data_IF_502164826451
#
_entry.id   IF_502164826451
#
_cell.length_a   1.000
_cell.length_b   1.000
_cell.length_c   1.000
_cell.angle_alpha   90.00
_cell.angle_beta   90.00
_cell.angle_gamma   90.00
#
_symmetry.space_group_name_H-M   'P 1'
#
loop_
_entity.id
_entity.type
_entity.pdbx_description
1 polymer ?
#
# COMPACT_ATOMS: atom_id res chain seq x y z
N UNK A 1 -45.68 -47.70 55.87
CA UNK A 1 -46.36 -47.31 54.91
C UNK A 1 -45.76 -46.85 53.73
N UNK A 2 -46.04 -46.89 52.50
CA UNK A 2 -45.24 -46.89 51.19
C UNK A 2 -44.64 -44.98 51.40
N UNK A 3 -43.95 -44.22 50.03
CA UNK A 3 -43.56 -45.00 48.85
C UNK A 3 -42.35 -44.73 48.82
N UNK A 4 -41.63 -44.52 47.42
CA UNK A 4 -39.86 -44.81 47.49
C UNK A 4 -39.02 -43.47 46.46
N UNK A 5 -37.72 -43.71 46.39
CA UNK A 5 -37.01 -43.34 44.60
C UNK A 5 -36.41 -42.43 44.81
N UNK A 6 -35.08 -42.62 44.52
CA UNK A 6 -34.19 -42.05 43.16
C UNK A 6 -33.76 -41.01 43.08
N UNK A 7 -32.00 -40.48 42.76
CA UNK A 7 -31.91 -39.74 41.63
C UNK A 7 -31.36 -38.15 42.15
N UNK A 8 -30.68 -38.08 41.43
CA UNK A 8 -30.53 -36.30 41.12
C UNK A 8 -28.79 -35.60 41.72
N UNK A 9 -28.16 -36.17 41.40
CA UNK A 9 -26.57 -35.63 41.46
C UNK A 9 -26.56 -34.84 40.28
N UNK A 10 -27.19 -33.06 40.60
CA UNK A 10 -26.06 -31.87 40.41
C UNK A 10 -25.27 -31.12 41.35
N UNK A 11 -24.38 -30.50 41.02
CA UNK A 11 -23.77 -29.69 41.87
C UNK A 11 -24.15 -27.86 41.03
N UNK A 12 -24.57 -27.28 41.89
CA UNK A 12 -24.51 -26.01 41.27
C UNK A 12 -23.80 -24.80 42.29
N UNK A 13 -23.15 -24.36 42.46
CA UNK A 13 -22.14 -23.25 43.03
C UNK A 13 -22.76 -21.79 43.43
N UNK A 14 -23.18 -21.62 44.71
CA UNK A 14 -24.03 -20.27 44.75
C UNK A 14 -23.22 -18.69 43.53
N UNK A 15 -24.46 -18.04 43.25
CA UNK A 15 -24.02 -16.55 43.05
C UNK A 15 -23.77 -15.56 44.18
N UNK A 16 -22.71 -14.92 44.32
CA UNK A 16 -22.45 -13.57 44.85
C UNK A 16 -22.12 -12.91 44.05
N UNK A 17 -23.56 -11.74 44.14
CA UNK A 17 -23.55 -10.48 43.68
C UNK A 17 -22.94 -9.29 44.07
N UNK A 18 -22.56 -8.39 42.77
CA UNK A 18 -22.75 -7.38 43.30
C UNK A 18 -22.97 -6.36 42.18
N UNK A 19 -23.56 -5.08 42.35
CA UNK A 19 -24.35 -3.86 41.68
C UNK A 19 -24.60 -4.15 40.39
N UNK A 20 -25.51 -4.32 39.32
CA UNK A 20 -26.81 -2.85 39.34
C UNK A 20 -26.08 -1.66 38.65
N UNK A 21 -25.95 -1.48 37.39
CA UNK A 21 -25.83 -0.32 37.10
C UNK A 21 -26.40 -0.01 35.89
N UNK A 22 -27.89 -0.09 35.64
CA UNK A 22 -28.86 0.36 34.82
C UNK A 22 -29.14 1.83 34.45
N UNK A 23 -29.53 1.95 33.48
CA UNK A 23 -29.94 3.37 32.44
C UNK A 23 -29.03 4.36 32.26
N UNK A 24 -29.65 4.98 31.10
CA UNK A 24 -30.60 4.72 30.24
C UNK A 24 -30.24 5.56 28.91
N UNK A 25 -29.99 4.78 27.84
CA UNK A 25 -30.34 5.39 26.44
C UNK A 25 -30.59 4.53 25.45
N UNK A 26 -32.06 4.10 25.31
CA UNK A 26 -32.44 3.53 24.26
C UNK A 26 -32.74 4.67 23.36
N UNK A 27 -32.01 4.94 21.97
CA UNK A 27 -31.91 5.91 21.39
C UNK A 27 -31.81 5.56 19.49
N UNK A 28 -32.59 4.49 18.95
CA UNK A 28 -32.32 4.98 17.74
C UNK A 28 -33.09 5.68 16.71
N UNK A 29 -32.17 6.71 16.33
CA UNK A 29 -33.15 7.61 15.56
C UNK A 29 -32.72 7.79 14.71
N UNK A 30 -32.65 6.87 12.97
CA UNK A 30 -32.45 6.92 12.19
C UNK A 30 -32.69 8.08 11.16
N UNK A 31 -32.08 8.56 11.00
CA UNK A 31 -32.01 10.41 9.89
C UNK A 31 -30.97 10.79 9.29
N UNK A 32 -29.49 10.55 8.48
CA UNK A 32 -29.48 10.64 7.93
C UNK A 32 -29.76 11.47 6.37
N UNK A 33 -30.71 12.48 6.38
CA UNK A 33 -31.31 12.70 5.29
C UNK A 33 -30.02 13.33 4.61
N UNK A 34 -30.29 12.84 3.33
CA UNK A 34 -29.54 12.84 1.90
C UNK A 34 -29.71 13.75 1.53
N UNK A 35 -29.27 15.78 1.78
CA UNK A 35 -29.97 16.57 1.12
C UNK A 35 -28.53 17.36 -0.04
N UNK A 36 -28.85 16.30 -1.72
CA UNK A 36 -28.01 17.13 -2.23
C UNK A 36 -29.04 17.09 -3.85
N UNK A 37 -29.16 18.50 -3.65
CA UNK A 37 -30.27 18.76 -4.61
C UNK A 37 -29.41 20.12 -5.55
N UNK A 38 -28.76 19.72 -6.77
CA UNK A 38 -27.95 20.14 -7.50
C UNK A 38 -28.10 20.33 -8.91
N UNK A 39 -28.81 20.35 -10.10
CA UNK A 39 -28.90 21.18 -11.47
C UNK A 39 -28.35 19.80 -12.15
N UNK A 40 -29.89 19.04 -12.95
CA UNK A 40 -29.26 18.54 -14.24
C UNK A 40 -29.47 19.86 -15.17
N UNK A 41 -28.02 20.10 -16.26
CA UNK A 41 -28.10 20.39 -17.13
C UNK A 41 -27.15 19.97 -18.03
N UNK A 42 -27.00 20.32 -19.45
CA UNK A 42 -27.06 19.27 -20.47
C UNK A 42 -26.34 19.50 -21.96
N UNK A 43 -26.12 18.38 -22.67
CA UNK A 43 -25.61 18.60 -23.56
C UNK A 43 -24.39 18.35 -24.37
N UNK A 44 -23.97 17.45 -24.88
CA UNK A 44 -22.72 17.29 -25.66
C UNK A 44 -23.13 17.98 -27.32
N UNK A 45 -21.84 18.45 -27.75
CA UNK A 45 -22.02 19.03 -29.35
C UNK A 45 -20.74 17.58 -29.77
N UNK A 46 -21.27 16.65 -30.20
CA UNK A 46 -20.78 15.58 -31.27
C UNK A 46 -19.66 16.43 -32.55
N UNK A 47 -18.59 16.58 -32.19
CA UNK A 47 -17.90 16.95 -33.48
C UNK A 47 -17.32 15.46 -34.22
N UNK A 48 -17.75 15.28 -35.37
CA UNK A 48 -17.33 14.44 -36.44
C UNK A 48 -16.16 14.92 -37.30
N UNK A 49 -14.82 14.81 -36.66
CA UNK A 49 -14.06 15.24 -37.40
C UNK A 49 -13.22 13.82 -38.46
N UNK A 50 -12.72 14.50 -39.69
CA UNK A 50 -12.59 13.40 -40.47
C UNK A 50 -11.03 12.85 -40.59
N UNK A 51 -10.68 11.93 -40.85
CA UNK A 51 -9.32 10.96 -41.48
C UNK A 51 -8.03 12.36 -41.84
N UNK A 52 -6.87 12.09 -41.01
CA UNK A 52 -5.90 11.59 -42.03
C UNK A 52 -4.83 11.04 -41.35
N UNK A 53 -3.96 10.20 -41.27
CA UNK A 53 -2.78 9.56 -41.11
C UNK A 53 -1.74 10.35 -42.65
N UNK A 54 -0.45 10.46 -43.01
CA UNK A 54 0.83 10.13 -42.78
C UNK A 54 1.71 9.78 -42.03
N UNK A 55 2.18 8.80 -41.93
CA UNK A 55 4.19 8.07 -42.15
C UNK A 55 5.08 9.57 -41.95
N UNK A 56 6.07 9.79 -41.33
CA UNK A 56 7.32 10.05 -41.38
C UNK A 56 8.34 8.98 -40.60
N UNK A 57 8.81 8.38 -41.49
CA UNK A 57 10.16 7.01 -41.45
C UNK A 57 11.38 7.81 -42.36
N UNK A 58 12.72 8.33 -42.11
CA UNK A 58 13.63 8.83 -42.47
C UNK A 58 14.39 7.33 -42.24
N UNK A 59 14.53 6.66 -43.37
CA UNK A 59 15.50 5.82 -43.41
C UNK A 59 17.17 6.51 -44.15
N UNK A 60 18.45 5.99 -44.27
CA UNK A 60 19.29 6.88 -45.01
C UNK A 60 19.92 5.03 -44.85
N UNK A 61 19.81 4.98 -46.16
CA UNK A 61 20.99 3.57 -47.04
C UNK A 61 20.36 2.97 -48.42
N UNK A 62 21.02 3.61 -49.25
CA UNK A 62 22.51 3.76 -49.51
C UNK A 62 22.64 3.40 -51.29
N UNK A 63 23.11 4.24 -51.80
CA UNK A 63 23.03 3.95 -53.27
C UNK A 63 24.37 4.16 -54.17
N UNK A 64 24.94 2.98 -54.98
CA UNK A 64 25.96 3.50 -55.76
C UNK A 64 26.41 2.38 -56.21
N UNK A 65 26.62 2.16 -57.35
CA UNK A 65 27.17 0.70 -58.17
C UNK A 65 28.67 1.32 -58.52
N UNK A 66 29.78 0.60 -58.70
CA UNK A 66 31.04 0.72 -58.98
C UNK A 66 31.57 1.07 -60.49
N UNK A 67 32.45 1.96 -61.11
CA UNK A 67 33.18 1.95 -62.24
C UNK A 67 34.24 2.47 -61.99
N UNK A 68 35.14 1.74 -63.38
CA UNK A 68 36.62 1.95 -62.86
C UNK A 68 37.40 2.31 -63.86
N UNK A 69 38.75 3.19 -63.85
CA UNK A 69 39.46 3.58 -64.73
C UNK A 69 40.91 3.62 -63.78
N UNK A 70 42.35 3.10 -64.64
CA UNK A 70 43.37 3.25 -63.89
C UNK A 70 44.22 4.37 -64.72
N UNK A 71 45.49 4.33 -64.36
CA UNK A 71 46.33 5.00 -63.40
C UNK A 71 47.19 5.80 -63.71
N UNK A 72 47.77 7.10 -63.03
CA UNK A 72 48.83 7.81 -63.32
C UNK A 72 49.31 8.46 -62.07
N UNK A 73 50.62 8.67 -61.98
CA UNK A 73 51.44 9.03 -61.32
C UNK A 73 51.61 10.10 -60.08
N UNK A 74 52.08 9.77 -59.25
CA UNK A 74 52.96 11.33 -58.51
C UNK A 74 52.97 11.25 -56.93
N UNK A 75 53.64 11.77 -55.98
CA UNK A 75 53.84 11.82 -54.68
C UNK A 75 53.55 13.69 -54.69
N UNK A 76 53.32 14.20 -53.07
CA UNK A 76 54.07 13.94 -51.78
C UNK A 76 52.76 13.77 -50.62
N UNK A 77 53.92 13.51 -49.75
CA UNK A 77 53.29 13.38 -48.35
C UNK A 77 53.02 14.57 -47.62
N UNK A 78 51.75 14.99 -47.03
CA UNK A 78 51.69 15.50 -45.97
C UNK A 78 51.37 14.29 -44.09
N UNK A 79 51.60 15.50 -43.04
CA UNK A 79 51.63 14.69 -41.91
C UNK A 79 50.53 13.96 -41.63
N UNK A 80 50.74 12.93 -40.47
CA UNK A 80 50.12 12.19 -39.97
C UNK A 80 48.96 13.08 -39.02
N UNK A 81 47.68 12.93 -39.10
CA UNK A 81 46.79 13.87 -38.09
C UNK A 81 46.69 12.51 -36.97
N UNK A 82 47.12 12.97 -35.99
CA UNK A 82 46.23 12.73 -34.89
C UNK A 82 45.34 11.95 -34.56
N UNK A 83 44.60 11.13 -34.15
CA UNK A 83 43.33 11.09 -33.96
C UNK A 83 42.92 11.31 -32.51
N UNK A 84 42.30 12.60 -32.68
CA UNK A 84 41.26 13.41 -31.85
C UNK A 84 40.61 12.58 -30.72
N UNK A 85 40.92 11.42 -29.83
CA UNK A 85 39.82 10.49 -29.12
C UNK A 85 38.43 11.14 -28.82
N UNK A 86 37.46 11.12 -28.90
CA UNK A 86 36.33 11.80 -29.03
C UNK A 86 35.90 11.28 -27.51
N UNK A 87 35.13 12.48 -26.46
CA UNK A 87 34.94 12.15 -25.23
C UNK A 87 33.43 11.45 -25.68
N UNK A 88 33.81 10.57 -24.55
CA UNK A 88 32.73 9.12 -24.24
C UNK A 88 31.37 10.16 -23.39
N UNK A 89 30.64 9.89 -23.95
CA UNK A 89 29.14 10.57 -23.11
C UNK A 89 29.19 9.75 -21.99
N UNK A 90 29.21 10.61 -20.90
CA UNK A 90 29.38 10.08 -19.34
C UNK A 90 27.82 9.78 -18.93
N UNK A 91 27.38 8.77 -18.72
CA UNK A 91 26.04 8.47 -18.14
C UNK A 91 26.04 9.05 -16.96
N UNK A 92 24.92 9.75 -17.27
CA UNK A 92 23.97 11.11 -16.05
C UNK A 92 23.54 9.97 -15.24
N UNK A 93 24.25 9.14 -13.72
CA UNK A 93 23.58 8.42 -13.10
C UNK A 93 22.02 8.93 -12.69
N UNK A 94 21.12 9.14 -12.61
CA UNK A 94 19.69 8.23 -12.01
C UNK A 94 20.06 8.54 -10.89
N UNK A 95 19.43 9.90 -9.77
CA UNK A 95 19.64 10.17 -8.58
C UNK A 95 19.04 8.13 -8.04
N UNK A 96 19.47 7.27 -7.43
CA UNK A 96 19.25 6.03 -6.74
C UNK A 96 18.92 6.71 -5.40
N UNK A 97 17.74 6.21 -5.67
CA UNK A 97 16.81 6.21 -4.23
C UNK A 97 17.41 5.27 -3.14
N UNK A 98 17.79 6.06 -2.32
CA UNK A 98 18.84 5.68 -1.15
C UNK A 98 17.50 5.04 -0.06
N UNK A 99 17.91 3.76 0.22
CA UNK A 99 16.90 3.20 0.84
C UNK A 99 16.97 4.10 2.02
N UNK A 100 15.88 4.53 2.48
CA UNK A 100 15.94 5.46 4.26
C UNK A 100 17.01 4.28 4.87
N UNK A 101 17.53 5.56 5.68
CA UNK A 101 18.07 4.75 7.02
C UNK A 101 17.15 4.26 8.02
N UNK A 102 17.83 2.91 8.28
CA UNK A 102 16.74 2.19 9.81
C UNK A 102 16.95 2.99 11.02
N UNK A 103 16.11 3.44 11.69
CA UNK A 103 14.62 3.52 11.71
C UNK A 103 14.49 4.48 12.73
N UNK A 104 13.65 5.21 11.59
CA UNK A 104 12.98 6.81 12.59
C UNK A 104 10.98 6.34 13.22
N UNK A 105 10.90 4.70 12.79
CA UNK A 105 9.77 4.39 12.89
C UNK A 105 9.49 3.10 14.51
N UNK A 106 8.55 3.40 15.50
CA UNK A 106 8.68 2.40 16.14
C UNK A 106 6.65 1.77 16.06
N UNK A 107 6.37 1.04 15.90
CA UNK A 107 4.94 0.27 15.79
C UNK A 107 4.46 -0.11 17.16
N UNK A 108 3.14 -0.28 17.34
CA UNK A 108 2.53 -0.87 18.36
C UNK A 108 1.03 -1.57 17.17
N UNK A 109 1.12 -2.72 17.57
CA UNK A 109 -0.41 -3.64 17.11
C UNK A 109 -0.98 -4.39 18.12
N UNK A 110 -2.46 -3.89 18.33
CA UNK A 110 -3.51 -4.27 19.17
C UNK A 110 -4.62 -4.83 18.39
N UNK A 111 -5.54 -6.16 18.87
CA UNK A 111 -6.76 -6.43 18.69
C UNK A 111 -7.37 -5.25 19.63
N UNK A 112 -8.69 -4.65 18.86
CA UNK A 112 -9.65 -3.80 19.42
C UNK A 112 -11.10 -4.32 19.82
N UNK A 113 -11.57 -4.71 18.61
CA UNK A 113 -12.38 -5.83 19.40
C UNK A 113 -12.53 -7.06 18.34
N UNK A 114 -13.41 -7.81 19.03
CA UNK A 114 -13.59 -9.10 18.31
C UNK A 114 -14.64 -9.43 18.40
N UNK A 115 -15.90 -10.12 16.87
CA UNK A 115 -17.02 -11.01 17.13
C UNK A 115 -16.90 -12.05 16.52
N UNK A 116 -18.45 -12.77 16.75
CA UNK A 116 -17.67 -14.19 15.81
C UNK A 116 -17.29 -14.40 14.47
N UNK A 117 -16.57 -15.08 14.03
CA UNK A 117 -15.66 -15.02 12.84
C UNK A 117 -14.83 -14.05 12.45
N UNK A 118 -14.58 -12.65 13.17
CA UNK A 118 -13.59 -12.01 12.77
C UNK A 118 -13.24 -10.74 13.65
N UNK A 119 -12.30 -9.75 13.98
CA UNK A 119 -11.93 -8.91 14.22
C UNK A 119 -11.37 -7.58 13.87
N UNK A 120 -11.43 -6.65 14.57
CA UNK A 120 -10.97 -5.38 14.26
C UNK A 120 -9.26 -5.68 14.48
N UNK A 121 -8.24 -4.86 13.91
CA UNK A 121 -6.56 -4.72 14.13
C UNK A 121 -6.70 -3.05 13.98
N UNK A 122 -5.97 -2.93 15.00
CA UNK A 122 -5.38 -0.96 14.87
C UNK A 122 -3.81 -1.22 15.37
N UNK A 123 -3.24 -0.53 14.45
CA UNK A 123 -1.64 -0.35 14.11
C UNK A 123 -1.72 1.10 14.43
N UNK A 124 -0.82 1.59 15.57
CA UNK A 124 -0.36 2.90 15.89
C UNK A 124 1.39 2.61 15.45
N UNK A 125 1.82 3.85 14.00
CA UNK A 125 2.77 3.65 14.44
C UNK A 125 3.50 5.47 14.55
N UNK A 126 4.66 5.46 15.14
CA UNK A 126 4.97 6.33 15.95
C UNK A 126 6.32 6.61 15.17
N UNK A 127 6.93 8.02 14.87
CA UNK A 127 7.68 8.38 14.17
C UNK A 127 9.06 9.55 15.04
N UNK A 128 10.00 9.00 15.15
CA UNK A 128 10.66 9.17 16.05
C UNK A 128 12.35 10.47 15.15
N UNK A 129 11.83 10.72 14.50
CA UNK A 129 12.38 11.75 13.45
C UNK A 129 10.93 11.46 12.31
N UNK A 130 11.46 12.24 11.20
CA UNK A 130 10.72 12.94 10.42
C UNK A 130 10.70 11.57 9.33
N UNK A 131 10.05 11.13 8.41
CA UNK A 131 10.05 10.26 7.98
C UNK A 131 8.72 10.38 6.66
N UNK A 132 9.11 10.35 5.54
CA UNK A 132 8.49 10.00 4.35
C UNK A 132 7.78 8.89 3.42
N UNK A 133 7.03 8.30 3.67
CA UNK A 133 6.54 7.08 3.03
C UNK A 133 6.92 5.90 4.52
N UNK A 134 6.15 4.81 4.27
CA UNK A 134 6.11 4.42 5.68
C UNK A 134 5.42 2.58 4.94
N UNK A 135 5.66 1.74 5.22
CA UNK A 135 5.16 0.39 4.64
C UNK A 135 5.05 -0.57 6.09
N UNK A 136 3.83 -1.03 6.48
CA UNK A 136 3.51 -2.28 7.53
C UNK A 136 3.39 -3.43 6.98
N UNK A 137 4.21 -4.26 7.10
CA UNK A 137 3.95 -5.76 6.46
C UNK A 137 3.54 -6.14 7.89
N UNK A 138 2.45 -7.26 7.96
CA UNK A 138 2.02 -7.80 9.25
C UNK A 138 2.33 -9.37 8.54
N UNK A 139 1.86 -10.26 9.18
CA UNK A 139 2.04 -12.10 8.74
C UNK A 139 0.90 -12.42 10.03
N UNK A 140 -0.17 -12.72 8.93
CA UNK A 140 -1.56 -13.47 9.56
C UNK A 140 -1.61 -14.64 9.79
N UNK A 141 -2.48 -15.25 10.37
CA UNK A 141 -2.71 -16.56 10.60
C UNK A 141 -2.76 -17.06 9.67
N UNK A 142 -3.24 -18.47 9.27
CA UNK A 142 -4.30 -19.12 7.88
C UNK A 142 -5.46 -18.92 7.96
N UNK A 143 -5.99 -19.02 6.75
CA UNK A 143 -7.39 -18.69 7.18
C UNK A 143 -8.13 -17.71 7.79
N UNK A 144 -7.09 -16.39 7.31
CA UNK A 144 -7.46 -14.89 8.08
C UNK A 144 -7.53 -14.30 6.80
N UNK A 145 -8.50 -13.42 6.71
CA UNK A 145 -8.83 -12.73 5.14
C UNK A 145 -9.05 -10.91 5.65
N UNK A 146 -8.54 -10.44 5.32
CA UNK A 146 -9.10 -8.82 5.63
C UNK A 146 -9.72 -8.29 4.29
N UNK A 147 -11.23 -7.98 4.97
CA UNK A 147 -11.97 -7.04 4.24
C UNK A 147 -11.86 -5.76 4.10
N UNK A 148 -11.45 -4.99 5.03
CA UNK A 148 -11.13 -3.79 4.70
C UNK A 148 -10.41 -2.69 5.69
N UNK A 149 -9.57 -1.98 5.32
CA UNK A 149 -8.97 -0.87 6.26
C UNK A 149 -9.27 0.71 6.06
N UNK A 150 -9.32 1.13 7.20
CA UNK A 150 -9.06 2.80 7.26
C UNK A 150 -7.79 3.25 7.65
N UNK A 151 -7.20 5.12 7.47
CA UNK A 151 -6.06 5.39 7.22
C UNK A 151 -4.80 4.91 6.54
N UNK A 152 -5.52 3.49 5.83
CA UNK A 152 -4.03 2.70 5.27
C UNK A 152 -4.86 2.11 3.81
N UNK A 153 -4.38 1.73 3.30
CA UNK A 153 -4.51 1.28 2.02
C UNK A 153 -3.58 -0.43 2.19
N UNK A 154 -4.57 -0.93 1.75
CA UNK A 154 -4.29 -2.29 1.73
C UNK A 154 -3.84 -3.63 0.57
N UNK A 155 -3.18 -4.47 0.45
CA UNK A 155 -3.08 -5.24 -0.31
C UNK A 155 -2.54 -6.92 0.76
N UNK A 156 -3.20 -7.60 0.25
CA UNK A 156 -3.05 -9.37 1.25
C UNK A 156 -2.40 -10.15 0.38
N UNK A 157 -1.63 -10.63 0.40
CA UNK A 157 -1.20 -12.04 -0.58
C UNK A 157 -0.90 -13.15 0.06
N UNK A 158 -1.85 -14.28 0.23
CA UNK A 158 -1.57 -14.90 1.12
C UNK A 158 -1.83 -14.98 2.48
N UNK A 159 -1.04 -15.16 3.65
CA UNK A 159 -0.48 -14.98 4.87
C UNK A 159 -0.01 -13.59 5.13
N UNK A 160 0.39 -12.59 3.62
CA UNK A 160 0.93 -11.43 4.36
C UNK A 160 0.01 -10.68 3.82
N UNK A 161 -0.22 -9.55 4.83
CA UNK A 161 -0.50 -8.13 4.97
C UNK A 161 0.40 -7.20 4.63
N UNK A 162 0.36 -6.56 3.49
CA UNK A 162 1.27 -5.39 3.46
C UNK A 162 0.00 -3.96 3.92
N UNK A 163 0.56 -2.56 4.70
CA UNK A 163 -0.47 -1.92 4.81
C UNK A 163 0.65 -0.80 4.20
N UNK A 164 0.19 0.05 3.03
CA UNK A 164 0.93 1.71 2.87
C UNK A 164 -0.09 2.59 2.69
N UNK A 165 0.49 3.76 2.88
CA UNK A 165 0.42 5.37 2.77
C UNK A 165 -0.82 5.79 1.93
N UNK A 166 -1.65 6.28 2.71
CA UNK A 166 -2.64 7.61 1.96
C UNK A 166 -1.35 8.70 1.83
N UNK A 167 -2.07 9.49 0.69
CA UNK A 167 -1.31 10.56 0.25
C UNK A 167 -1.30 11.65 1.43
N UNK A 168 -2.27 11.69 2.10
CA UNK A 168 -1.86 12.51 3.24
C UNK A 168 -1.69 12.27 4.60
N UNK A 169 -1.21 10.83 4.77
CA UNK A 169 -0.31 10.84 5.81
C UNK A 169 1.30 9.68 5.69
N UNK A 170 0.91 9.82 4.05
CA UNK A 170 2.70 9.28 4.05
C UNK A 170 3.86 9.90 4.62
N UNK A 171 3.77 11.36 4.89
CA UNK A 171 4.82 12.12 5.34
C UNK A 171 4.55 12.15 7.31
N UNK A 172 4.99 11.45 7.97
CA UNK A 172 4.84 11.45 9.99
C UNK A 172 6.39 12.35 10.29
N UNK A 173 5.50 13.74 11.21
CA UNK A 173 6.96 14.41 11.65
C UNK A 173 7.53 13.61 12.83
N UNK A 174 8.76 14.27 13.45
CA UNK A 174 9.15 13.79 14.21
C UNK A 174 8.61 14.18 15.72
N UNK A 175 8.64 13.20 16.42
CA UNK A 175 7.39 12.85 17.65
C UNK A 175 6.04 12.52 17.40
N UNK A 176 5.87 12.69 16.10
CA UNK A 176 4.20 12.56 15.88
C UNK A 176 3.54 11.04 15.60
N UNK A 177 2.27 10.43 15.68
CA UNK A 177 2.29 9.40 15.66
C UNK A 177 0.59 9.51 14.54
N UNK A 178 0.56 8.23 14.05
CA UNK A 178 -0.60 8.14 13.45
C UNK A 178 -1.27 6.58 13.65
N UNK A 179 -2.67 6.87 13.50
CA UNK A 179 -3.09 4.84 14.17
C UNK A 179 -3.99 4.68 12.93
N UNK A 180 -3.37 3.47 12.37
CA UNK A 180 -4.29 3.03 11.11
C UNK A 180 -5.23 1.58 11.64
N UNK A 181 -5.78 1.18 10.80
CA UNK A 181 -7.23 0.19 11.13
C UNK A 181 -7.53 -0.97 10.27
N UNK A 182 -7.64 -2.06 10.49
CA UNK A 182 -8.42 -2.94 9.58
C UNK A 182 -9.56 -4.29 10.38
N UNK A 183 -10.35 -4.30 9.32
CA UNK A 183 -11.26 -5.56 10.18
C UNK A 183 -11.21 -6.66 9.40
N UNK A 184 -10.78 -8.16 9.58
CA UNK A 184 -10.21 -9.53 9.55
C UNK A 184 -11.29 -10.34 9.56
N UNK A 185 -11.78 -11.15 8.96
CA UNK A 185 -12.22 -12.31 9.11
C UNK A 185 -11.14 -13.22 9.77
N UNK A 186 -12.19 -14.22 10.54
CA UNK A 186 -11.05 -15.53 11.26
C UNK A 186 -11.40 -15.26 12.72
N UNK A 187 -9.91 -15.96 13.10
CA UNK A 187 -9.15 -15.68 13.99
C UNK A 187 -7.66 -15.47 14.65
N UNK A 188 -7.37 -14.31 15.75
CA UNK A 188 -6.10 -14.31 15.79
C UNK A 188 -5.44 -13.47 15.05
N UNK A 189 -4.92 -12.55 16.28
CA UNK A 189 -4.10 -11.58 15.25
C UNK A 189 -2.84 -11.90 14.83
N UNK A 190 -1.99 -10.56 14.14
CA UNK A 190 -0.48 -11.47 13.62
C UNK A 190 0.82 -11.85 14.66
N UNK A 191 1.19 -12.81 13.61
CA UNK A 191 2.07 -13.31 14.59
C UNK A 191 3.09 -13.06 14.36
N UNK A 192 3.47 -11.92 13.49
CA UNK A 192 4.93 -11.17 12.99
C UNK A 192 3.95 -9.89 12.22
N UNK A 193 4.91 -8.23 12.80
CA UNK A 193 4.84 -7.27 12.63
C UNK A 193 5.95 -6.73 11.79
N UNK A 194 6.11 -5.42 11.14
CA UNK A 194 7.57 -4.96 10.70
C UNK A 194 6.54 -3.68 10.21
N UNK A 195 7.68 -2.94 10.33
CA UNK A 195 7.69 -1.34 9.51
C UNK A 195 8.66 -0.65 9.41
N UNK A 196 8.75 -0.39 8.08
CA UNK A 196 9.96 -0.33 7.13
C UNK A 196 11.68 -1.05 7.64
N UNK A 197 10.75 -2.21 7.82
CA UNK A 197 12.07 -3.68 8.54
C UNK A 197 12.24 -3.21 9.94
N UNK A 198 11.61 -2.52 10.93
CA UNK A 198 11.28 -2.09 11.70
C UNK A 198 10.79 -3.34 12.92
N UNK A 199 10.67 -3.98 13.53
CA UNK A 199 9.79 -5.11 14.43
C UNK A 199 8.49 -4.14 14.85
N UNK A 200 7.81 -4.49 15.07
CA UNK A 200 6.76 -3.91 16.04
C UNK A 200 6.49 -4.79 17.12
N UNK A 201 5.67 -3.95 18.43
CA UNK A 201 5.29 -4.60 19.36
C UNK A 201 4.12 -5.11 19.01
N UNK A 202 3.07 -6.26 19.69
CA UNK A 202 2.34 -6.87 19.35
C UNK A 202 1.48 -6.86 20.85
N UNK A 203 0.53 -6.89 20.76
CA UNK A 203 -0.19 -6.51 22.08
C UNK A 203 -1.69 -7.05 22.07
#
# INVERSE_FOLDING_TARGET
MNVPGAAGRWWAPRQPGWARNTLLAVGVGLAVGLAVLAVVAPLAPGGSGVAAAPTASPSPSGSGLVSIVLPGASAPVPPSASATAAPSPSRTALPSRSAPPPAGLSARYAVKDTWDGGFSGELTITATRAVEGWTAILTLPAGVDVSIAWEADYRQDGRKLTLTPKSWNAAIAAGSSITLGFQASGTGGPTACTVNATPCTLA
#
